data_IF_951835948853
#
_entry.id   IF_951835948853
#
_cell.length_a   1.000
_cell.length_b   1.000
_cell.length_c   1.000
_cell.angle_alpha   90.00
_cell.angle_beta   90.00
_cell.angle_gamma   90.00
#
_symmetry.space_group_name_H-M   'P 1'
#
loop_
_entity.id
_entity.type
_entity.pdbx_description
1 polymer ?
#
# COMPACT_ATOMS: atom_id res chain seq x y z
N UNK A 1 -4.53 8.68 -20.88
CA UNK A 1 -4.64 8.12 -19.74
C UNK A 1 -5.80 7.36 -19.34
N UNK A 2 -6.39 7.01 -17.84
CA UNK A 2 -7.50 5.69 -17.76
C UNK A 2 -7.87 6.42 -16.67
N UNK A 3 -9.41 6.12 -16.51
CA UNK A 3 -10.31 6.63 -15.55
C UNK A 3 -11.05 5.92 -14.51
N UNK A 4 -11.26 5.83 -13.30
CA UNK A 4 -12.42 5.20 -12.84
C UNK A 4 -13.39 6.17 -11.91
N UNK A 5 -14.84 5.73 -12.34
CA UNK A 5 -15.87 6.51 -11.47
C UNK A 5 -16.27 5.52 -10.49
N UNK A 6 -16.26 5.46 -8.96
CA UNK A 6 -17.15 4.79 -8.45
C UNK A 6 -17.27 5.31 -6.88
N UNK A 7 -18.73 4.35 -6.21
CA UNK A 7 -19.07 5.56 -4.90
C UNK A 7 -17.72 5.69 -3.92
N UNK A 8 -16.57 5.04 -3.95
CA UNK A 8 -15.41 5.37 -2.76
C UNK A 8 -14.00 5.10 -3.83
N UNK A 9 -13.15 5.59 -3.25
CA UNK A 9 -11.31 5.23 -3.33
C UNK A 9 -11.47 3.97 -3.89
N UNK A 10 -12.00 2.88 -3.22
CA UNK A 10 -11.68 1.34 -3.54
C UNK A 10 -12.21 0.65 -4.80
N UNK A 11 -13.13 0.88 -4.97
CA UNK A 11 -14.11 0.68 -6.42
C UNK A 11 -13.63 1.74 -6.97
N UNK A 12 -12.89 2.79 -7.48
CA UNK A 12 -12.79 3.98 -8.44
C UNK A 12 -11.38 3.27 -8.95
N UNK A 13 -10.34 2.89 -7.63
CA UNK A 13 -9.12 2.49 -8.21
C UNK A 13 -9.14 1.17 -8.91
N UNK A 14 -9.95 -0.08 -8.40
CA UNK A 14 -10.28 -0.65 -9.18
C UNK A 14 -11.11 -0.43 -10.57
N UNK A 15 -11.46 0.45 -10.58
CA UNK A 15 -12.53 0.63 -11.80
C UNK A 15 -11.23 1.01 -13.17
N UNK A 16 -10.54 2.08 -12.42
CA UNK A 16 -9.36 2.41 -13.44
C UNK A 16 -8.36 1.84 -14.17
N UNK A 17 -8.56 0.58 -13.86
CA UNK A 17 -7.48 0.03 -14.53
C UNK A 17 -8.80 -1.40 -15.13
N UNK A 18 -9.67 -1.22 -14.79
CA UNK A 18 -10.79 -2.41 -15.50
C UNK A 18 -10.73 -2.04 -17.45
N UNK A 19 -10.64 -1.03 -17.76
CA UNK A 19 -10.74 -0.34 -19.25
C UNK A 19 -9.66 0.02 -20.25
N UNK A 20 -8.13 -0.72 -19.36
CA UNK A 20 -7.00 -0.09 -19.94
C UNK A 20 -6.91 -1.04 -21.30
N UNK A 21 -6.21 0.10 -22.15
CA UNK A 21 -5.84 1.17 -22.27
C UNK A 21 -6.40 2.43 -22.61
N UNK A 22 -6.17 3.32 -21.83
CA UNK A 22 -7.19 4.77 -22.62
C UNK A 22 -8.23 4.87 -22.62
N UNK A 23 -9.46 3.90 -21.50
CA UNK A 23 -10.54 3.50 -21.57
C UNK A 23 -10.96 4.71 -19.73
N UNK A 24 -12.57 4.71 -19.67
CA UNK A 24 -12.92 5.07 -18.50
C UNK A 24 -14.15 4.10 -18.32
N UNK A 25 -13.77 3.47 -16.74
CA UNK A 25 -15.20 3.05 -16.12
C UNK A 25 -15.78 3.49 -15.26
N UNK A 26 -17.49 2.95 -15.12
CA UNK A 26 -17.84 3.72 -14.38
C UNK A 26 -18.54 2.50 -13.44
N UNK A 27 -18.69 2.77 -12.09
CA UNK A 27 -19.32 1.75 -11.21
C UNK A 27 -20.37 2.30 -10.79
N UNK A 28 -21.65 2.12 -10.80
CA UNK A 28 -23.17 2.76 -10.41
C UNK A 28 -22.98 2.25 -9.16
N UNK A 29 -23.66 3.21 -8.33
CA UNK A 29 -24.10 3.44 -7.17
C UNK A 29 -25.07 3.04 -6.51
N UNK A 30 -25.90 2.37 -7.11
CA UNK A 30 -26.65 1.47 -6.58
C UNK A 30 -25.99 0.14 -5.97
N UNK A 31 -26.67 -0.47 -5.19
CA UNK A 31 -25.88 -1.47 -4.35
C UNK A 31 -25.74 -3.17 -5.21
N UNK A 32 -26.46 -2.89 -6.19
CA UNK A 32 -27.06 -4.10 -7.00
C UNK A 32 -25.42 -3.81 -7.95
N UNK A 33 -25.50 -3.27 -8.50
CA UNK A 33 -24.51 -2.23 -9.84
C UNK A 33 -22.92 -2.45 -9.23
N UNK A 34 -22.83 -2.31 -8.00
CA UNK A 34 -21.41 -2.03 -7.09
C UNK A 34 -21.25 -3.86 -6.40
N UNK A 35 -22.12 -4.88 -6.13
CA UNK A 35 -22.24 -6.13 -5.86
C UNK A 35 -21.85 -6.56 -7.23
N UNK A 36 -22.69 -6.42 -8.44
CA UNK A 36 -22.56 -7.10 -9.87
C UNK A 36 -21.08 -6.94 -10.40
N UNK A 37 -20.06 -5.91 -10.24
CA UNK A 37 -19.15 -5.23 -11.05
C UNK A 37 -17.69 -5.78 -9.87
N UNK A 38 -18.24 -5.75 -8.50
CA UNK A 38 -17.31 -6.79 -7.63
C UNK A 38 -16.90 -7.67 -6.81
N UNK A 39 -18.29 -8.93 -6.93
CA UNK A 39 -17.96 -9.95 -6.88
C UNK A 39 -17.21 -11.08 -7.92
N UNK A 40 -17.75 -10.74 -9.20
CA UNK A 40 -16.28 -11.69 -10.36
C UNK A 40 -15.19 -11.36 -9.91
N UNK A 41 -14.45 -10.32 -9.77
CA UNK A 41 -13.09 -9.87 -9.88
C UNK A 41 -12.49 -11.06 -9.03
N UNK A 42 -11.22 -11.32 -8.92
CA UNK A 42 -10.29 -11.88 -8.53
C UNK A 42 -9.89 -10.84 -7.04
N UNK A 43 -10.04 -11.59 -6.00
CA UNK A 43 -9.61 -10.60 -4.78
C UNK A 43 -8.00 -10.10 -5.07
N UNK A 44 -6.74 -10.38 -5.76
CA UNK A 44 -6.39 -9.75 -6.23
C UNK A 44 -6.30 -8.46 -6.82
N UNK A 45 -7.39 -8.05 -7.51
CA UNK A 45 -7.58 -6.83 -7.70
C UNK A 45 -7.89 -5.65 -6.64
N UNK A 46 -8.13 -6.25 -5.89
CA UNK A 46 -8.78 -5.06 -4.65
C UNK A 46 -7.15 -4.72 -4.02
N UNK A 47 -7.30 -3.65 -3.93
CA UNK A 47 -5.52 -2.78 -3.61
C UNK A 47 -5.70 -2.93 -2.24
N UNK A 48 -4.79 -3.60 -2.03
CA UNK A 48 -3.90 -3.93 -0.24
C UNK A 48 -4.43 -5.34 -0.45
N UNK A 49 -4.47 -6.25 -1.31
CA UNK A 49 -4.41 -7.80 -1.33
C UNK A 49 -3.08 -7.55 -2.32
N UNK A 50 -2.18 -8.21 -1.76
CA UNK A 50 -0.55 -8.43 -1.75
C UNK A 50 -0.70 -10.19 -1.87
N UNK A 51 0.32 -10.85 -2.98
CA UNK A 51 0.94 -11.74 -3.39
C UNK A 51 0.53 -12.98 -1.99
N UNK A 52 1.02 -12.66 -1.19
CA UNK A 52 0.82 -13.06 0.39
C UNK A 52 -0.20 -13.36 1.09
N UNK A 53 -1.30 -12.28 1.09
CA UNK A 53 -2.85 -12.49 1.64
C UNK A 53 -3.33 -13.47 0.48
N UNK A 54 -3.37 -13.02 -0.64
CA UNK A 54 -3.92 -13.62 -2.17
C UNK A 54 -3.71 -15.14 -1.68
N UNK A 55 -2.31 -15.84 -1.30
CA UNK A 55 -2.04 -17.46 -1.30
C UNK A 55 -2.56 -17.87 -0.17
N UNK A 56 -2.49 -16.68 0.81
CA UNK A 56 -3.38 -17.32 1.83
C UNK A 56 -4.70 -17.73 1.68
N UNK A 57 -5.28 -16.71 1.11
CA UNK A 57 -6.86 -16.85 0.69
C UNK A 57 -6.83 -18.08 -0.18
N UNK A 58 -6.20 -18.59 -0.91
CA UNK A 58 -6.41 -18.88 -2.10
C UNK A 58 -6.11 -20.85 -1.35
N UNK A 59 -5.44 -20.52 -0.91
CA UNK A 59 -5.56 -22.58 0.35
C UNK A 59 -6.45 -22.43 0.83
N UNK A 60 -7.77 -21.80 1.08
CA UNK A 60 -8.57 -21.93 1.63
C UNK A 60 -9.56 -21.98 0.36
N UNK A 61 -9.39 -21.54 -0.44
CA UNK A 61 -10.31 -21.74 -1.97
C UNK A 61 -11.01 -20.91 -2.00
N UNK A 62 -10.97 -19.53 -1.68
CA UNK A 62 -11.00 -17.92 -1.90
C UNK A 62 -10.19 -17.54 -2.58
N UNK A 63 -10.98 -17.21 -3.95
CA UNK A 63 -10.41 -16.85 -5.65
C UNK A 63 -11.32 -15.45 -5.84
N UNK A 64 -12.07 -15.21 -5.51
CA UNK A 64 -12.84 -14.46 -5.52
C UNK A 64 -13.33 -13.48 -4.68
N UNK A 65 -14.01 -12.31 -4.67
CA UNK A 65 -14.28 -11.21 -3.95
C UNK A 65 -15.89 -11.83 -3.45
N UNK A 66 -16.40 -12.10 -4.11
CA UNK A 66 -17.92 -13.13 -4.02
C UNK A 66 -17.35 -14.04 -2.96
N UNK A 67 -16.64 -15.29 -2.86
CA UNK A 67 -16.01 -16.37 -2.13
C UNK A 67 -15.57 -15.68 -0.67
N UNK A 68 -14.84 -14.44 -0.92
CA UNK A 68 -14.57 -13.92 0.89
C UNK A 68 -15.67 -13.02 1.15
N UNK A 69 -16.87 -13.15 0.33
CA UNK A 69 -17.64 -12.59 1.49
C UNK A 69 -18.59 -13.85 1.95
N UNK A 70 -18.44 -14.94 0.91
CA UNK A 70 -18.90 -16.42 1.49
C UNK A 70 -18.67 -16.42 2.58
N UNK A 71 -16.84 -16.47 2.29
CA UNK A 71 -16.45 -17.58 3.81
C UNK A 71 -15.85 -16.27 4.79
N UNK A 72 -16.29 -15.21 4.86
CA UNK A 72 -16.36 -14.25 5.88
C UNK A 72 -15.88 -14.22 7.09
N UNK A 73 -16.93 -15.84 7.95
CA UNK A 73 -16.74 -16.23 9.42
C UNK A 73 -15.06 -16.44 9.44
N UNK A 74 -14.37 -17.65 8.20
CA UNK A 74 -12.88 -17.87 8.66
C UNK A 74 -12.21 -16.76 8.48
N UNK A 75 -12.20 -15.54 7.32
CA UNK A 75 -11.43 -14.58 7.34
C UNK A 75 -11.43 -13.75 8.53
N UNK A 76 -12.33 -13.92 9.12
CA UNK A 76 -12.48 -13.64 10.92
C UNK A 76 -10.85 -14.55 11.73
N UNK A 77 -10.80 -15.59 11.43
CA UNK A 77 -9.99 -16.50 12.36
C UNK A 77 -8.38 -17.02 11.26
N UNK A 78 -8.77 -16.16 9.85
CA UNK A 78 -7.81 -16.24 9.85
C UNK A 78 -6.71 -15.40 9.71
N UNK A 79 -7.35 -14.06 9.95
CA UNK A 79 -6.38 -13.13 9.94
C UNK A 79 -6.37 -11.90 11.30
N UNK A 80 -5.43 -11.04 11.92
CA UNK A 80 -5.72 -10.22 12.89
C UNK A 80 -6.66 -9.00 12.67
N UNK A 81 -7.68 -8.52 13.49
CA UNK A 81 -8.58 -8.20 13.49
C UNK A 81 -8.81 -6.82 12.45
N UNK A 82 -7.70 -6.09 12.30
CA UNK A 82 -7.54 -4.85 11.46
C UNK A 82 -7.79 -5.72 9.64
N UNK A 83 -6.51 -6.52 9.29
CA UNK A 83 -6.47 -7.25 7.86
C UNK A 83 -8.02 -7.59 7.89
N UNK A 84 -8.49 -8.60 8.59
CA UNK A 84 -10.11 -9.04 8.73
C UNK A 84 -11.29 -8.13 8.65
N UNK A 85 -10.94 -7.16 9.37
CA UNK A 85 -12.20 -5.69 8.71
C UNK A 85 -11.79 -4.73 7.51
N UNK A 86 -10.63 -4.97 7.44
CA UNK A 86 -10.36 -4.42 5.80
C UNK A 86 -10.88 -5.52 4.67
N UNK A 87 -10.46 -6.57 4.55
CA UNK A 87 -11.00 -7.99 3.83
C UNK A 87 -12.67 -7.40 3.86
N UNK A 88 -13.04 -7.53 5.35
CA UNK A 88 -14.74 -7.94 5.15
C UNK A 88 -15.35 -7.09 4.68
N UNK A 89 -14.65 -5.32 4.53
CA UNK A 89 -15.25 -4.53 4.05
C UNK A 89 -15.45 -4.15 2.57
N UNK A 90 -13.88 -4.42 2.36
CA UNK A 90 -13.41 -4.78 0.59
C UNK A 90 -14.50 -5.96 -0.01
N UNK A 91 -14.64 -6.70 0.74
CA UNK A 91 -15.96 -7.35 -0.18
C UNK A 91 -17.08 -7.08 -0.18
N UNK A 92 -17.80 -6.40 0.36
CA UNK A 92 -19.02 -5.64 -0.16
C UNK A 92 -19.19 -4.14 -0.40
N UNK A 93 -17.71 -3.60 -1.08
CA UNK A 93 -17.36 -2.73 -1.48
C UNK A 93 -17.11 -1.66 -0.71
N UNK A 94 -17.22 -1.89 0.70
CA UNK A 94 -17.13 -0.43 1.37
C UNK A 94 -15.22 -0.19 1.53
N UNK A 95 -15.30 0.81 1.80
CA UNK A 95 -13.78 1.53 2.24
C UNK A 95 -13.87 2.36 4.03
N UNK A 96 -12.75 2.39 4.28
CA UNK A 96 -12.99 2.82 5.66
C UNK A 96 -13.48 4.43 5.70
N UNK A 97 -14.09 4.83 6.49
CA UNK A 97 -15.01 6.17 5.79
C UNK A 97 -13.89 7.08 6.52
N UNK A 98 -12.68 6.62 6.95
CA UNK A 98 -11.76 7.52 6.90
C UNK A 98 -11.01 8.25 5.53
N UNK A 99 -11.45 7.57 4.35
CA UNK A 99 -11.72 7.92 3.31
C UNK A 99 -12.91 9.40 3.06
N UNK A 100 -12.88 10.27 4.21
CA UNK A 100 -12.96 11.84 4.29
C UNK A 100 -12.22 12.02 3.08
N UNK A 101 -12.34 12.74 1.97
CA UNK A 101 -12.07 13.84 1.01
C UNK A 101 -10.95 14.67 1.83
N UNK A 102 -9.63 14.74 1.73
CA UNK A 102 -8.88 15.41 2.41
C UNK A 102 -9.19 16.78 1.84
N UNK A 103 -10.24 17.29 2.80
CA UNK A 103 -10.30 18.59 2.42
C UNK A 103 -9.80 19.69 2.57
N UNK A 104 -8.29 19.33 3.24
CA UNK A 104 -7.22 20.16 3.23
C UNK A 104 -6.24 20.40 2.18
N UNK A 105 -6.51 21.24 1.64
CA UNK A 105 -5.76 21.79 0.20
C UNK A 105 -4.81 22.01 0.65
N UNK A 106 -4.67 21.97 1.73
CA UNK A 106 -2.69 21.71 2.73
C UNK A 106 -2.54 20.84 2.61
N UNK A 107 -1.84 20.15 1.53
CA UNK A 107 -1.35 18.73 1.94
C UNK A 107 -1.02 18.01 3.29
N UNK A 108 -1.21 16.54 3.40
CA UNK A 108 0.00 15.58 3.76
C UNK A 108 -0.50 16.08 5.47
N UNK A 109 -1.63 15.10 5.74
CA UNK A 109 -1.47 14.99 7.56
C UNK A 109 0.27 14.57 7.59
N UNK A 110 1.09 15.30 8.59
CA UNK A 110 2.57 15.68 8.59
C UNK A 110 3.29 14.59 8.42
N UNK A 111 3.66 14.80 6.86
CA UNK A 111 5.07 13.94 6.55
C UNK A 111 5.81 12.82 7.89
N UNK A 112 5.17 11.88 8.20
CA UNK A 112 5.49 10.98 9.29
C UNK A 112 7.19 10.10 9.14
N UNK A 113 7.68 10.61 7.93
CA UNK A 113 8.95 9.56 7.43
C UNK A 113 9.52 10.42 6.30
N UNK A 114 10.87 10.36 6.08
CA UNK A 114 11.54 10.70 4.76
C UNK A 114 12.64 9.55 4.73
N UNK A 115 13.07 9.52 3.38
CA UNK A 115 13.68 8.44 3.10
C UNK A 115 14.73 8.31 1.61
N UNK A 116 15.68 8.34 1.81
CA UNK A 116 16.22 8.53 0.45
C UNK A 116 17.01 6.41 0.71
N UNK A 117 16.98 5.80 -0.58
CA UNK A 117 17.66 4.38 -0.75
C UNK A 117 18.54 4.33 -2.15
N UNK A 118 19.52 3.44 -2.33
CA UNK A 118 19.83 3.49 -3.57
C UNK A 118 20.29 1.75 -3.79
N UNK A 119 19.81 1.14 -4.64
CA UNK A 119 20.75 -0.23 -5.16
C UNK A 119 22.22 0.36 -5.90
N UNK A 120 22.81 -0.27 -5.59
CA UNK A 120 24.66 -0.79 -5.61
C UNK A 120 24.89 -1.75 -5.94
N UNK A 121 25.95 -2.41 -6.94
CA UNK A 121 27.03 -3.49 -7.32
C UNK A 121 27.40 -4.03 -6.58
N UNK A 122 27.40 -5.59 -6.25
CA UNK A 122 28.03 -6.03 -5.51
C UNK A 122 29.47 -6.27 -5.63
N UNK A 123 30.34 -6.55 -4.17
CA UNK A 123 31.79 -6.84 -4.30
C UNK A 123 32.55 -4.95 -3.74
N UNK A 124 31.50 -4.60 -3.18
CA UNK A 124 32.03 -3.03 -2.62
C UNK A 124 32.88 -3.41 -1.40
N UNK A 125 33.97 -2.36 -1.26
CA UNK A 125 35.04 -2.57 0.00
C UNK A 125 33.80 -1.84 0.89
N UNK A 126 34.09 -1.82 2.16
CA UNK A 126 33.33 -1.02 3.47
C UNK A 126 33.92 0.56 3.21
N UNK A 127 34.82 1.02 2.78
CA UNK A 127 34.86 2.05 2.46
C UNK A 127 33.91 3.07 1.56
N UNK A 128 33.74 2.34 0.58
CA UNK A 128 33.08 2.87 -0.75
C UNK A 128 31.54 2.67 -0.06
N UNK A 129 31.07 1.36 0.64
CA UNK A 129 29.70 1.54 1.67
C UNK A 129 29.74 2.55 2.05
N UNK A 130 30.57 2.96 2.86
CA UNK A 130 30.93 4.42 4.18
C UNK A 130 30.20 5.63 3.13
N UNK A 131 31.51 5.87 2.69
CA UNK A 131 31.29 7.14 0.88
C UNK A 131 29.71 7.33 0.74
N UNK A 132 29.63 5.92 0.14
CA UNK A 132 27.48 5.58 -0.56
C UNK A 132 26.50 6.26 0.73
N UNK A 133 27.07 5.82 1.66
CA UNK A 133 25.95 6.08 2.99
C UNK A 133 26.14 7.40 2.90
N UNK A 134 27.05 8.14 3.30
CA UNK A 134 27.30 9.67 3.60
C UNK A 134 26.83 10.34 2.19
N UNK A 135 26.70 9.95 1.29
CA UNK A 135 26.12 10.66 0.04
C UNK A 135 24.36 10.72 0.35
N UNK A 136 24.28 9.45 0.57
CA UNK A 136 22.51 9.03 1.28
C UNK A 136 22.18 10.01 2.13
N UNK A 137 23.13 10.15 3.32
CA UNK A 137 22.63 11.04 4.39
C UNK A 137 22.49 12.21 4.16
N UNK A 138 23.54 13.16 3.02
CA UNK A 138 23.87 14.09 2.58
C UNK A 138 22.43 14.29 1.53
N UNK A 139 22.50 13.82 0.62
CA UNK A 139 21.39 14.33 -0.41
C UNK A 139 19.63 14.03 0.58
N UNK A 140 19.50 13.00 1.34
CA UNK A 140 18.42 12.75 2.67
C UNK A 140 18.34 14.68 3.52
N UNK A 141 19.19 14.96 3.94
CA UNK A 141 19.07 16.36 4.42
C UNK A 141 18.66 17.65 3.49
N UNK A 142 19.23 17.27 2.43
CA UNK A 142 18.93 18.49 2.03
C UNK A 142 17.50 18.50 1.11
N UNK A 143 16.47 17.20 1.15
CA UNK A 143 15.42 17.26 0.80
C UNK A 143 14.63 17.05 2.33
N UNK A 144 15.12 17.18 3.76
CA UNK A 144 14.09 17.50 4.92
C UNK A 144 14.76 18.83 4.39
N UNK A 145 15.84 19.85 4.55
CA UNK A 145 15.73 21.54 4.82
C UNK A 145 15.27 21.93 3.49
N UNK A 146 14.93 21.29 2.27
CA UNK A 146 13.88 21.59 1.18
C UNK A 146 12.50 21.69 1.57
N UNK A 147 11.76 20.69 2.84
CA UNK A 147 10.80 20.56 3.04
C UNK A 147 10.38 20.97 4.52
N UNK A 148 11.35 21.84 4.72
CA UNK A 148 11.74 22.49 6.73
C UNK A 148 10.85 20.96 7.96
N UNK A 149 11.75 19.66 7.16
CA UNK A 149 11.40 18.80 8.51
C UNK A 149 12.64 18.27 9.42
N UNK A 150 11.87 18.65 10.59
CA UNK A 150 12.99 17.55 11.31
C UNK A 150 12.78 16.12 11.40
N UNK A 151 13.86 15.35 11.79
CA UNK A 151 13.71 14.11 12.64
C UNK A 151 14.12 13.64 13.63
N UNK A 152 13.56 13.08 14.06
CA UNK A 152 13.81 12.58 15.69
C UNK A 152 14.57 10.70 15.36
N UNK A 153 14.18 10.21 14.74
CA UNK A 153 14.27 8.60 14.70
C UNK A 153 15.23 8.64 13.41
N UNK A 154 16.52 7.93 13.19
CA UNK A 154 17.03 7.45 11.99
C UNK A 154 17.31 6.23 11.68
N UNK A 155 16.93 5.88 10.54
CA UNK A 155 16.87 4.37 10.37
C UNK A 155 17.85 3.78 9.29
N UNK A 156 18.78 3.07 9.39
CA UNK A 156 19.50 2.51 8.14
C UNK A 156 18.87 1.05 7.63
N UNK A 157 18.86 0.78 6.84
CA UNK A 157 18.52 -0.45 5.91
C UNK A 157 19.72 -0.44 4.77
N UNK A 158 19.91 -1.99 5.33
CA UNK A 158 21.18 -2.93 4.17
C UNK A 158 20.49 -3.89 4.08
N UNK A 159 20.52 -3.66 2.53
CA UNK A 159 19.79 -5.14 1.62
C UNK A 159 21.22 -5.95 1.16
N UNK A 160 21.52 -7.04 1.63
CA UNK A 160 22.73 -7.92 1.09
C UNK A 160 21.88 -8.67 0.10
N UNK A 161 23.45 -9.41 -0.70
CA UNK A 161 22.84 -10.14 -2.07
C UNK A 161 22.43 -10.61 -2.13
N UNK A 162 22.23 -11.89 -0.97
CA UNK A 162 20.90 -12.58 -0.62
C UNK A 162 19.61 -12.03 -0.58
N UNK A 163 19.14 -10.98 -1.02
CA UNK A 163 18.22 -10.00 -0.85
C UNK A 163 17.80 -10.07 0.50
N UNK A 164 18.22 -10.36 1.16
CA UNK A 164 18.39 -10.26 3.22
C UNK A 164 18.09 -8.72 3.36
N UNK A 165 16.84 -8.58 4.01
CA UNK A 165 16.87 -7.25 4.66
C UNK A 165 17.27 -6.60 6.30
N UNK A 166 18.37 -5.89 6.80
CA UNK A 166 18.29 -5.68 7.72
C UNK A 166 18.08 -4.41 8.22
N UNK A 167 17.57 -3.70 9.09
CA UNK A 167 17.24 -2.45 9.11
C UNK A 167 17.69 -2.05 10.71
N UNK A 168 18.22 -0.79 10.80
CA UNK A 168 18.53 -0.63 12.50
C UNK A 168 18.15 0.58 12.61
N UNK A 169 17.48 1.51 13.91
CA UNK A 169 16.77 2.61 13.84
C UNK A 169 18.01 3.45 15.18
N UNK A 170 17.50 4.11 15.33
CA UNK A 170 18.08 4.95 17.06
C UNK A 170 17.06 6.50 16.67
N UNK A 171 16.29 6.77 18.06
CA UNK A 171 15.54 7.98 18.45
C UNK A 171 16.80 9.03 19.08
N UNK A 172 17.36 9.71 19.00
CA UNK A 172 17.68 10.79 19.26
C UNK A 172 16.57 10.88 20.39
N UNK A 173 17.14 11.86 21.70
CA UNK A 173 16.77 12.46 22.81
C UNK A 173 16.61 13.43 22.64
N UNK A 174 15.64 14.14 23.74
CA UNK A 174 14.99 15.55 22.99
C UNK A 174 16.29 16.14 23.95
#
# INVERSE_FOLDING_TARGET
CSAGLAPNFLLAKIASDHNKPNGQCLVPSDHEGVINFLHPLSIRKVSGIGRVSEKTLQAFGIHTVRDLYNERALVRFLFKPATAGFLLRASIGCSSSDDKASDDESGSHGQKGISRERTFQSGQSWGEINSRLEDIARLLSEDMHKKDLWARTISVKVKLHTFDTVSRARSMPR
#
